data_IF_778352431726
#
_entry.id   IF_778352431726
#
_cell.length_a   1.000
_cell.length_b   1.000
_cell.length_c   1.000
_cell.angle_alpha   90.00
_cell.angle_beta   90.00
_cell.angle_gamma   90.00
#
_symmetry.space_group_name_H-M   'P 1'
#
loop_
_entity.id
_entity.type
_entity.pdbx_description
1 polymer ?
#
# COMPACT_ATOMS: atom_id res chain seq x y z
N UNK A 1 -12.89 2.07 -13.30
CA UNK A 1 -13.37 1.02 -14.47
C UNK A 1 -14.53 0.49 -14.40
N UNK A 2 -15.57 0.09 -15.42
CA UNK A 2 -17.21 -0.39 -15.36
C UNK A 2 -15.89 -1.53 -14.54
N UNK A 3 -16.93 -2.46 -13.60
CA UNK A 3 -16.78 -3.93 -12.65
C UNK A 3 -16.84 -5.14 -13.98
N UNK A 4 -17.95 -4.75 -14.45
CA UNK A 4 -18.35 -5.46 -15.08
C UNK A 4 -17.55 -6.10 -16.06
N UNK A 5 -17.12 -5.35 -16.67
CA UNK A 5 -15.84 -5.57 -17.95
C UNK A 5 -14.63 -5.93 -17.06
N UNK A 6 -14.58 -5.71 -15.59
CA UNK A 6 -13.19 -6.16 -15.31
C UNK A 6 -13.63 -7.94 -14.68
N UNK A 7 -14.55 -7.70 -14.67
CA UNK A 7 -14.92 -9.67 -14.10
C UNK A 7 -14.57 -10.33 -15.16
N UNK A 8 -15.50 -10.12 -16.10
CA UNK A 8 -14.79 -10.59 -17.43
C UNK A 8 -13.52 -11.16 -17.86
N UNK A 9 -12.71 -9.72 -17.30
CA UNK A 9 -11.10 -9.84 -17.80
C UNK A 9 -10.70 -11.10 -16.48
N UNK A 10 -11.54 -10.98 -15.52
CA UNK A 10 -10.62 -11.96 -14.33
C UNK A 10 -11.06 -13.16 -14.57
N UNK A 11 -12.26 -13.43 -15.11
CA UNK A 11 -13.01 -14.85 -15.16
C UNK A 11 -12.52 -15.10 -16.35
N UNK A 12 -11.43 -14.75 -17.50
CA UNK A 12 -10.86 -15.42 -18.93
C UNK A 12 -9.42 -15.17 -18.43
N UNK A 13 -8.90 -14.61 -17.18
CA UNK A 13 -7.58 -14.97 -17.03
C UNK A 13 -7.45 -16.10 -16.12
N UNK A 14 -8.55 -16.72 -14.90
CA UNK A 14 -8.46 -17.32 -14.05
C UNK A 14 -7.41 -17.77 -13.40
N UNK A 15 -6.38 -16.80 -12.75
CA UNK A 15 -5.61 -17.25 -12.33
C UNK A 15 -5.64 -17.06 -10.97
N UNK A 16 -4.61 -17.72 -9.42
CA UNK A 16 -5.16 -17.28 -8.49
C UNK A 16 -3.93 -16.34 -8.15
N UNK A 17 -3.36 -15.96 -8.93
CA UNK A 17 -2.60 -15.04 -8.37
C UNK A 17 -2.73 -13.65 -9.54
N UNK A 18 -4.12 -13.60 -9.72
CA UNK A 18 -4.87 -12.35 -10.13
C UNK A 18 -5.75 -11.76 -9.64
N UNK A 19 -6.07 -10.69 -8.58
CA UNK A 19 -7.08 -10.52 -8.37
C UNK A 19 -7.28 -8.86 -8.34
N UNK A 20 -8.54 -8.58 -7.94
CA UNK A 20 -9.15 -7.02 -7.86
C UNK A 20 -8.52 -6.52 -7.28
N UNK A 21 -8.25 -5.23 -7.25
CA UNK A 21 -7.75 -4.02 -5.83
C UNK A 21 -9.07 -3.28 -6.25
N UNK A 22 -10.24 -2.77 -5.49
CA UNK A 22 -11.23 -1.81 -5.15
C UNK A 22 -10.67 -0.47 -4.76
N UNK A 23 -10.85 0.86 -5.60
CA UNK A 23 -10.97 1.75 -5.17
C UNK A 23 -12.37 2.06 -4.92
N UNK A 24 -12.95 1.86 -3.65
CA UNK A 24 -14.07 2.42 -3.68
C UNK A 24 -15.17 3.73 -4.10
N UNK A 25 -14.05 4.68 -4.37
CA UNK A 25 -14.33 6.21 -4.76
C UNK A 25 -14.53 5.94 -6.79
N UNK A 26 -13.69 5.33 -7.02
CA UNK A 26 -13.96 5.30 -8.85
C UNK A 26 -14.76 4.77 -9.49
N UNK A 27 -15.62 3.77 -8.86
CA UNK A 27 -17.10 2.94 -9.73
C UNK A 27 -17.79 4.07 -9.13
N UNK A 28 -18.20 4.15 -8.07
CA UNK A 28 -19.42 5.07 -7.89
C UNK A 28 -19.22 6.46 -8.17
N UNK A 29 -18.33 6.88 -8.47
CA UNK A 29 -17.88 8.48 -8.59
C UNK A 29 -18.12 8.86 -10.19
N UNK A 30 -17.25 7.80 -11.00
CA UNK A 30 -17.00 7.73 -12.14
C UNK A 30 -18.21 7.10 -13.16
N UNK A 31 -18.18 6.20 -12.55
CA UNK A 31 -19.23 5.42 -13.23
C UNK A 31 -20.49 5.14 -13.20
N UNK A 32 -21.32 5.71 -11.35
CA UNK A 32 -22.01 5.90 -10.96
C UNK A 32 -22.42 4.10 -10.68
N UNK A 33 -21.97 3.35 -10.32
CA UNK A 33 -21.92 2.13 -9.85
C UNK A 33 -22.36 2.25 -8.48
N UNK A 34 -23.46 1.74 -7.97
CA UNK A 34 -23.19 1.23 -6.70
C UNK A 34 -22.60 0.43 -6.01
N UNK A 35 -22.01 0.37 -4.53
CA UNK A 35 -21.07 -0.56 -3.75
C UNK A 35 -21.95 -2.21 -3.81
N UNK A 36 -22.67 -2.13 -3.71
CA UNK A 36 -23.26 -3.33 -4.16
C UNK A 36 -23.28 -3.98 -5.12
N UNK A 37 -23.24 -3.37 -6.59
CA UNK A 37 -22.93 -3.64 -7.61
C UNK A 37 -21.75 -4.36 -8.05
N UNK A 38 -20.67 -3.16 -7.30
CA UNK A 38 -19.10 -3.90 -7.47
C UNK A 38 -19.26 -5.17 -6.55
N UNK A 39 -19.56 -5.25 -5.61
CA UNK A 39 -19.75 -6.61 -4.90
C UNK A 39 -20.43 -7.85 -5.46
N UNK A 40 -21.37 -7.66 -5.96
CA UNK A 40 -21.58 -8.79 -6.71
C UNK A 40 -20.70 -9.37 -7.99
N UNK A 41 -20.59 -8.17 -8.56
CA UNK A 41 -19.56 -8.35 -9.91
C UNK A 41 -18.09 -8.59 -9.42
N UNK A 42 -17.74 -8.37 -8.31
CA UNK A 42 -16.10 -8.52 -8.03
C UNK A 42 -15.37 -9.09 -6.61
N UNK A 43 -16.95 -9.70 -6.03
CA UNK A 43 -16.42 -9.64 -4.14
C UNK A 43 -15.88 -10.86 -4.02
N UNK A 44 -15.75 -11.77 -5.00
CA UNK A 44 -14.75 -13.12 -4.44
C UNK A 44 -13.47 -12.65 -5.42
N UNK A 45 -13.17 -11.75 -5.95
CA UNK A 45 -11.62 -11.11 -6.37
C UNK A 45 -10.91 -10.00 -5.67
N UNK A 46 -11.90 -9.17 -4.81
CA UNK A 46 -11.31 -8.07 -3.94
C UNK A 46 -10.45 -8.89 -3.33
N UNK A 47 -9.13 -8.07 -3.23
CA UNK A 47 -7.96 -8.93 -2.19
C UNK A 47 -7.70 -8.12 -1.77
N UNK A 48 -7.83 -6.63 -1.88
CA UNK A 48 -7.40 -4.82 -1.37
C UNK A 48 -8.43 -4.24 -1.55
N UNK A 49 -8.37 -3.38 -0.79
CA UNK A 49 -9.21 -2.05 -0.54
C UNK A 49 -8.38 -0.82 -0.55
N UNK A 50 -8.63 0.67 -1.60
CA UNK A 50 -8.58 1.49 -1.12
C UNK A 50 -9.77 2.43 -0.89
N UNK A 51 -9.36 2.65 0.39
CA UNK A 51 -10.65 3.66 0.84
C UNK A 51 -10.51 5.03 0.54
N UNK A 52 -11.33 5.86 0.36
CA UNK A 52 -11.28 7.54 0.32
C UNK A 52 -12.86 7.90 0.46
N UNK A 53 -12.63 9.04 0.90
CA UNK A 53 -13.71 10.00 0.55
C UNK A 53 -14.01 11.00 0.02
N UNK A 54 -14.92 11.39 -0.65
CA UNK A 54 -14.64 12.56 -1.40
C UNK A 54 -16.60 13.43 -1.54
N UNK A 55 -16.38 15.02 -2.17
CA UNK A 55 -17.93 15.08 -2.55
C UNK A 55 -17.60 16.00 -3.87
N UNK A 56 -18.73 15.75 -4.73
CA UNK A 56 -19.16 16.57 -5.77
C UNK A 56 -19.21 17.75 -5.89
N UNK A 57 -18.20 18.70 -6.14
CA UNK A 57 -18.94 19.98 -6.41
C UNK A 57 -19.66 20.47 -7.49
N UNK A 58 -19.84 21.85 -7.31
CA UNK A 58 -21.09 22.02 -8.50
C UNK A 58 -20.35 22.44 -9.98
N UNK A 59 -19.12 22.87 -10.17
CA UNK A 59 -18.80 22.26 -11.20
C UNK A 59 -18.65 21.04 -11.59
N UNK A 60 -18.88 19.76 -11.16
CA UNK A 60 -18.34 18.63 -11.41
C UNK A 60 -16.80 17.68 -11.07
N UNK A 61 -16.23 18.83 -10.55
CA UNK A 61 -15.00 18.21 -9.91
C UNK A 61 -15.18 17.24 -8.32
N UNK A 62 -14.02 17.01 -8.24
CA UNK A 62 -13.99 16.63 -6.86
C UNK A 62 -13.00 16.71 -5.74
N UNK A 63 -13.50 16.61 -4.62
CA UNK A 63 -12.58 17.26 -3.50
C UNK A 63 -12.69 15.95 -2.51
N UNK A 64 -11.30 15.35 -2.51
CA UNK A 64 -11.22 15.00 -1.53
C UNK A 64 -11.23 15.52 0.03
N UNK A 65 -12.09 14.53 0.85
CA UNK A 65 -12.60 14.99 2.47
C UNK A 65 -11.74 13.72 3.37
N UNK A 66 -11.57 13.98 4.27
CA UNK A 66 -10.90 13.14 5.66
C UNK A 66 -12.09 12.08 5.65
N UNK A 67 -12.00 10.97 6.18
CA UNK A 67 -12.90 9.18 6.16
C UNK A 67 -14.43 9.70 6.91
N UNK A 68 -15.61 9.95 6.61
CA UNK A 68 -16.66 10.53 6.90
C UNK A 68 -17.29 11.87 6.89
N UNK A 69 -16.25 12.77 6.13
CA UNK A 69 -16.50 14.10 5.72
C UNK A 69 -16.79 14.72 4.19
N UNK A 70 -17.20 13.72 3.81
CA UNK A 70 -17.75 13.78 2.62
C UNK A 70 -18.93 12.79 2.08
N UNK A 71 -19.51 12.64 1.08
CA UNK A 71 -20.68 11.65 0.54
C UNK A 71 -20.73 10.43 0.38
N UNK A 72 -19.32 10.13 0.25
CA UNK A 72 -19.63 7.91 -0.03
C UNK A 72 -20.56 7.58 0.87
N UNK A 73 -20.87 6.36 0.07
CA UNK A 73 -21.51 5.93 1.21
C UNK A 73 -20.78 4.78 2.20
N UNK A 74 -20.03 5.19 3.30
CA UNK A 74 -19.29 5.07 3.40
C UNK A 74 -19.65 3.40 4.33
N UNK A 75 -20.69 4.05 5.19
CA UNK A 75 -21.04 3.00 6.06
C UNK A 75 -22.01 1.40 5.02
N UNK A 76 -22.44 1.84 4.03
CA UNK A 76 -23.24 0.97 3.01
C UNK A 76 -22.00 -0.18 2.66
N UNK A 77 -20.91 0.34 2.29
CA UNK A 77 -19.63 -0.45 1.83
C UNK A 77 -18.80 -1.04 2.29
N UNK A 78 -18.42 -0.54 3.93
CA UNK A 78 -18.19 -1.26 4.81
C UNK A 78 -19.00 -2.38 5.49
N UNK A 79 -20.29 -1.80 5.94
CA UNK A 79 -20.81 -3.15 5.79
C UNK A 79 -21.37 -4.46 5.20
N UNK A 80 -21.38 -3.92 3.42
CA UNK A 80 -21.55 -4.79 2.98
C UNK A 80 -20.31 -5.46 3.12
N UNK A 81 -19.17 -5.21 2.67
CA UNK A 81 -17.97 -6.05 3.30
C UNK A 81 -17.79 -6.72 4.25
N UNK A 82 -18.17 -6.69 5.38
CA UNK A 82 -18.23 -7.38 6.77
C UNK A 82 -19.27 -8.31 6.61
N UNK A 83 -20.46 -7.73 5.61
CA UNK A 83 -21.38 -9.03 5.55
C UNK A 83 -21.12 -10.17 4.28
N UNK A 84 -20.14 -9.87 3.55
CA UNK A 84 -19.65 -10.85 2.64
C UNK A 84 -18.25 -11.36 3.30
N UNK A 85 -18.06 -11.38 4.53
CA UNK A 85 -16.92 -11.71 5.26
C UNK A 85 -15.80 -11.17 4.96
N UNK A 86 -15.45 -10.03 4.48
CA UNK A 86 -14.52 -9.66 3.38
C UNK A 86 -12.89 -9.74 5.07
N UNK A 87 -11.89 -10.17 4.39
CA UNK A 87 -11.03 -10.44 5.92
C UNK A 87 -9.50 -9.35 4.83
N UNK A 88 -9.42 -8.87 4.11
CA UNK A 88 -8.45 -8.11 3.70
C UNK A 88 -7.74 -7.03 4.40
N UNK A 89 -7.15 -6.55 3.43
CA UNK A 89 -6.24 -5.01 3.97
C UNK A 89 -7.22 -4.01 3.31
N UNK A 90 -7.33 -2.64 4.12
CA UNK A 90 -8.37 -1.85 3.40
C UNK A 90 -7.21 -0.63 4.11
N UNK A 91 -6.58 0.30 2.81
CA UNK A 91 -5.48 0.97 2.79
C UNK A 91 -6.26 2.85 2.54
N UNK A 92 -6.04 3.58 3.36
CA UNK A 92 -6.34 5.28 2.92
C UNK A 92 -5.87 5.42 1.61
N UNK A 93 -6.06 5.76 0.66
CA UNK A 93 -5.54 6.36 -0.22
C UNK A 93 -5.68 7.79 -0.01
N UNK A 94 -4.38 8.80 -0.01
CA UNK A 94 -4.60 10.26 0.41
C UNK A 94 -3.22 10.85 -0.67
N UNK A 95 -4.28 11.56 -1.38
CA UNK A 95 -3.58 12.05 -2.88
C UNK A 95 -2.77 13.31 -2.97
N UNK A 96 -2.58 13.41 -1.34
CA UNK A 96 -1.71 14.73 -1.32
C UNK A 96 -0.72 15.61 -2.36
N UNK A 97 -0.29 14.49 -2.69
CA UNK A 97 1.18 14.45 -3.59
C UNK A 97 0.83 15.17 -4.88
N UNK A 98 -0.55 15.77 -5.15
CA UNK A 98 -1.20 15.99 -6.60
C UNK A 98 -2.30 17.38 -5.88
N UNK A 99 -3.17 17.05 -4.66
CA UNK A 99 -4.09 17.94 -4.15
C UNK A 99 -2.96 18.41 -2.59
N UNK A 100 -2.13 19.82 -2.93
CA UNK A 100 -1.69 20.10 -1.82
C UNK A 100 -2.07 20.96 -0.72
N UNK A 101 -3.38 21.09 -1.01
CA UNK A 101 -4.36 21.51 0.12
C UNK A 101 -4.80 20.64 0.58
N UNK A 102 -4.63 19.08 0.55
CA UNK A 102 -5.26 18.07 1.56
C UNK A 102 -4.48 18.16 2.97
N UNK A 103 -4.70 17.79 3.80
CA UNK A 103 -4.50 17.66 5.25
C UNK A 103 -3.40 16.99 5.45
N UNK A 104 -2.34 17.36 6.37
CA UNK A 104 -1.16 16.56 6.61
C UNK A 104 -1.43 14.95 7.37
N UNK A 105 -0.73 13.95 6.95
CA UNK A 105 -0.72 12.70 7.14
C UNK A 105 -0.94 12.14 8.78
N UNK A 106 0.02 13.42 9.00
CA UNK A 106 -0.32 13.13 10.97
C UNK A 106 -1.49 13.37 11.12
N UNK A 107 -2.35 13.86 11.08
CA UNK A 107 -4.14 14.03 11.08
C UNK A 107 -4.65 12.82 10.73
N UNK A 108 -4.37 12.83 9.28
CA UNK A 108 -5.28 12.08 8.45
C UNK A 108 -5.30 10.47 8.88
N UNK A 109 -3.83 9.89 9.23
CA UNK A 109 -3.85 8.56 9.43
C UNK A 109 -4.20 8.33 10.85
N UNK A 110 -4.34 9.11 12.00
CA UNK A 110 -4.72 8.38 13.23
C UNK A 110 -6.09 9.01 12.86
N UNK A 111 -7.23 9.59 12.33
CA UNK A 111 -8.27 9.78 12.09
C UNK A 111 -8.92 8.62 11.03
N UNK A 112 -8.46 7.90 9.91
CA UNK A 112 -8.67 7.22 9.42
C UNK A 112 -8.79 5.75 10.39
N UNK A 113 -7.50 5.70 11.25
CA UNK A 113 -7.23 4.67 11.99
C UNK A 113 -8.81 4.36 12.91
N UNK A 114 -9.60 5.58 13.34
CA UNK A 114 -10.35 5.71 14.67
C UNK A 114 -11.55 5.53 13.62
N UNK A 115 -11.82 6.06 12.61
CA UNK A 115 -13.39 5.82 11.56
C UNK A 115 -13.64 4.33 11.72
N UNK A 116 -12.22 3.99 11.50
CA UNK A 116 -12.43 1.74 10.98
C UNK A 116 -12.66 1.48 12.17
N UNK A 117 -12.04 1.96 13.28
CA UNK A 117 -12.83 1.14 14.38
C UNK A 117 -13.88 0.12 14.69
N UNK A 118 -14.94 0.36 14.04
CA UNK A 118 -16.02 0.10 13.88
C UNK A 118 -16.36 -0.93 12.81
N UNK A 119 -15.86 -1.00 12.08
CA UNK A 119 -15.80 -2.27 10.81
C UNK A 119 -14.06 -3.45 10.88
N UNK A 120 -13.66 -2.81 12.17
CA UNK A 120 -12.62 -3.97 12.15
C UNK A 120 -13.32 -5.16 12.68
N UNK A 121 -13.08 -6.20 11.95
CA UNK A 121 -13.28 -7.54 12.49
C UNK A 121 -12.57 -8.02 13.36
N UNK A 122 -13.28 -8.60 14.58
CA UNK A 122 -12.36 -8.41 15.80
C UNK A 122 -11.87 -10.32 15.90
N UNK A 123 -11.16 -10.30 14.33
CA UNK A 123 -9.88 -11.35 14.50
C UNK A 123 -8.86 -11.10 15.53
N UNK A 124 -8.86 -12.12 16.53
CA UNK A 124 -7.70 -11.78 16.93
C UNK A 124 -6.41 -12.51 16.23
N UNK A 125 -5.47 -11.05 15.54
CA UNK A 125 -4.57 -11.67 14.65
C UNK A 125 -3.44 -12.54 15.31
N UNK A 126 -3.68 -13.62 14.57
CA UNK A 126 -2.92 -14.44 15.44
C UNK A 126 -1.58 -14.25 15.47
N UNK A 127 -1.07 -13.55 14.50
CA UNK A 127 0.54 -13.08 14.15
C UNK A 127 0.57 -12.23 16.05
N UNK A 128 -0.71 -10.84 15.95
CA UNK A 128 -0.42 -10.36 17.35
C UNK A 128 -0.29 -11.33 18.62
N UNK A 129 -1.03 -12.27 18.23
CA UNK A 129 -1.51 -13.12 19.72
C UNK A 129 -0.16 -14.21 19.93
N UNK A 130 0.36 -14.59 19.12
CA UNK A 130 1.56 -15.11 19.06
C UNK A 130 2.52 -13.70 19.48
N UNK A 131 3.12 -12.72 18.86
CA UNK A 131 4.03 -11.88 19.58
C UNK A 131 3.18 -11.12 20.68
N UNK A 132 2.50 -11.60 21.13
CA UNK A 132 2.28 -11.42 22.92
C UNK A 132 2.19 -12.34 23.37
N UNK A 133 2.26 -13.80 23.23
CA UNK A 133 2.32 -14.91 24.10
C UNK A 133 3.67 -15.29 24.12
N UNK A 134 4.62 -15.19 22.93
CA UNK A 134 5.30 -15.47 22.82
C UNK A 134 6.81 -15.00 22.99
N UNK A 135 6.45 -13.62 22.66
CA UNK A 135 7.78 -12.44 22.50
C UNK A 135 8.06 -12.86 21.00
N UNK A 136 8.32 -13.93 20.94
CA UNK A 136 8.92 -14.28 19.39
C UNK A 136 7.92 -14.72 18.11
N UNK A 137 7.80 -13.81 17.16
CA UNK A 137 6.97 -14.84 15.92
C UNK A 137 7.95 -16.33 15.59
N UNK A 138 7.09 -17.15 15.56
CA UNK A 138 7.45 -18.78 15.07
C UNK A 138 7.99 -18.46 13.84
N UNK A 139 8.61 -17.65 12.96
CA UNK A 139 9.47 -18.00 11.78
C UNK A 139 10.18 -19.45 11.69
N UNK A 140 10.05 -20.09 11.07
CA UNK A 140 11.37 -21.34 10.79
C UNK A 140 12.08 -20.24 10.48
N UNK A 141 13.56 -20.85 11.17
CA UNK A 141 14.64 -19.91 11.63
C UNK A 141 15.59 -20.49 9.98
N UNK A 142 14.95 -21.55 9.24
CA UNK A 142 15.50 -22.09 8.11
C UNK A 142 14.96 -21.23 7.11
N UNK A 143 13.71 -20.55 6.87
CA UNK A 143 13.09 -19.72 6.15
C UNK A 143 13.56 -18.21 6.31
N UNK A 144 14.76 -17.93 7.54
CA UNK A 144 15.42 -16.36 7.29
C UNK A 144 16.37 -16.71 6.72
N UNK A 145 16.81 -15.56 5.81
CA UNK A 145 17.91 -14.65 5.21
C UNK A 145 18.87 -14.09 6.43
N UNK A 146 19.78 -14.95 7.20
CA UNK A 146 20.88 -14.42 8.02
C UNK A 146 21.76 -13.57 7.15
N UNK A 147 21.34 -12.57 6.53
CA UNK A 147 21.85 -11.40 5.92
C UNK A 147 21.73 -10.32 6.17
N UNK A 148 22.51 -9.12 6.34
CA UNK A 148 22.18 -7.77 6.41
C UNK A 148 22.04 -7.21 4.53
N UNK A 149 21.31 -6.16 4.75
CA UNK A 149 21.56 -5.62 3.52
C UNK A 149 22.69 -5.51 2.51
N UNK A 150 23.80 -4.94 3.05
CA UNK A 150 25.16 -4.82 2.51
C UNK A 150 25.50 -6.65 2.19
N UNK A 151 25.07 -7.36 2.53
CA UNK A 151 25.30 -9.00 2.38
C UNK A 151 24.61 -9.19 0.93
N UNK A 152 23.26 -8.93 1.02
CA UNK A 152 22.33 -9.02 -0.11
C UNK A 152 22.85 -8.29 -1.30
N UNK A 153 23.06 -7.22 -1.20
CA UNK A 153 23.38 -6.17 -2.45
C UNK A 153 24.65 -6.89 -2.88
N UNK A 154 25.91 -7.42 -2.48
CA UNK A 154 26.67 -7.54 -2.83
C UNK A 154 26.85 -9.25 -3.64
N UNK A 155 25.73 -10.51 -3.25
CA UNK A 155 25.41 -11.29 -3.83
C UNK A 155 24.35 -11.15 -4.87
N UNK A 156 23.53 -9.95 -5.23
CA UNK A 156 22.92 -9.26 -6.46
C UNK A 156 23.69 -8.44 -7.47
N UNK A 157 24.82 -8.15 -6.67
CA UNK A 157 26.03 -7.55 -7.80
C UNK A 157 26.47 -9.32 -8.30
N UNK A 158 27.01 -9.94 -7.88
CA UNK A 158 27.75 -11.37 -8.30
C UNK A 158 26.83 -11.64 -9.20
N UNK A 159 25.99 -12.16 -8.73
CA UNK A 159 24.58 -12.95 -9.37
C UNK A 159 24.15 -11.90 -10.55
N UNK A 160 24.13 -10.90 -10.69
CA UNK A 160 23.61 -10.22 -11.72
C UNK A 160 24.19 -8.71 -12.35
N UNK A 161 25.07 -9.04 -12.80
CA UNK A 161 26.22 -7.72 -13.01
C UNK A 161 26.06 -6.50 -14.01
N UNK A 162 25.62 -7.12 -14.86
CA UNK A 162 24.71 -6.28 -15.79
C UNK A 162 23.29 -5.59 -15.81
N UNK A 163 22.95 -6.59 -14.83
CA UNK A 163 21.18 -5.86 -14.96
C UNK A 163 21.10 -4.41 -13.89
N UNK A 164 19.88 -3.52 -14.25
CA UNK A 164 20.07 -2.40 -13.57
C UNK A 164 19.11 -2.56 -12.62
N UNK A 165 19.74 -1.81 -11.65
CA UNK A 165 18.93 -1.55 -10.18
C UNK A 165 18.05 -0.66 -9.91
N UNK A 166 18.42 0.59 -10.78
CA UNK A 166 17.53 1.56 -11.14
C UNK A 166 17.64 2.24 -12.76
N UNK A 167 16.36 2.67 -13.36
CA UNK A 167 16.73 3.06 -14.60
C UNK A 167 15.37 4.76 -14.21
N UNK A 168 15.80 5.50 -13.85
CA UNK A 168 15.20 6.73 -14.40
C UNK A 168 15.39 7.75 -15.21
N UNK A 169 14.35 7.32 -16.47
CA UNK A 169 14.92 7.89 -17.52
C UNK A 169 14.39 9.66 -17.79
N UNK A 170 13.44 10.04 -16.94
CA UNK A 170 13.08 11.41 -16.82
C UNK A 170 14.68 12.39 -16.09
N UNK A 171 15.09 11.57 -15.16
CA UNK A 171 16.47 12.08 -14.82
C UNK A 171 17.51 11.33 -15.32
N UNK A 172 17.90 10.92 -16.42
CA UNK A 172 19.13 10.72 -16.93
C UNK A 172 20.07 9.49 -16.18
N UNK A 173 18.95 9.09 -14.76
CA UNK A 173 20.29 8.43 -13.94
C UNK A 173 19.88 6.97 -14.07
N UNK A 174 20.88 5.84 -14.55
CA UNK A 174 20.85 4.74 -14.38
C UNK A 174 22.17 4.27 -13.91
N UNK A 175 22.10 3.10 -13.10
CA UNK A 175 22.56 2.21 -11.99
C UNK A 175 22.52 1.14 -12.36
N UNK A 176 23.82 0.31 -12.68
CA UNK A 176 23.85 -0.84 -12.49
C UNK A 176 24.05 -1.91 -11.24
N UNK A 177 23.49 -3.07 -10.69
CA UNK A 177 23.93 -3.26 -9.07
C UNK A 177 25.14 -3.20 -8.53
N UNK A 178 26.47 -3.19 -9.45
CA UNK A 178 27.89 -2.69 -9.33
C UNK A 178 28.07 -1.89 -8.83
N UNK A 179 27.57 -0.43 -10.21
CA UNK A 179 27.65 0.82 -9.73
C UNK A 179 26.52 1.33 -8.56
N UNK A 180 25.03 0.92 -8.43
CA UNK A 180 25.09 1.01 -7.07
C UNK A 180 25.61 0.70 -5.95
N UNK A 181 25.84 -0.57 -5.90
CA UNK A 181 27.01 -0.37 -4.50
C UNK A 181 27.66 0.37 -4.08
N UNK A 182 29.04 0.73 -5.42
CA UNK A 182 29.65 1.68 -5.34
C UNK A 182 29.10 3.22 -4.79
N UNK A 183 28.05 3.76 -5.36
CA UNK A 183 27.59 4.50 -4.79
C UNK A 183 27.22 4.82 -3.13
N UNK A 184 26.28 3.61 -3.01
CA UNK A 184 26.28 3.07 -1.17
C UNK A 184 27.57 3.30 -0.83
N UNK A 185 28.60 2.77 -0.99
CA UNK A 185 29.80 2.87 -0.25
C UNK A 185 30.70 4.13 -0.31
N UNK A 186 30.56 4.72 -1.44
CA UNK A 186 30.80 6.35 -1.46
C UNK A 186 30.19 7.24 -0.28
N UNK A 187 28.71 7.17 -0.24
CA UNK A 187 27.76 7.77 0.29
C UNK A 187 28.19 7.42 2.15
N UNK A 188 28.30 6.10 2.28
CA UNK A 188 28.76 5.33 3.62
C UNK A 188 30.10 6.12 3.96
N UNK A 189 30.82 5.94 3.30
CA UNK A 189 32.56 6.83 3.30
C UNK A 189 32.39 8.19 3.66
N UNK A 190 31.27 9.12 3.03
CA UNK A 190 30.61 10.62 3.62
C UNK A 190 30.52 10.54 4.28
N UNK A 191 29.37 9.62 4.96
CA UNK A 191 28.87 9.86 6.41
C UNK A 191 29.85 9.69 7.68
N UNK A 192 30.90 8.79 7.38
CA UNK A 192 32.28 8.44 8.31
C UNK A 192 32.95 9.82 8.42
N UNK A 193 33.06 9.95 7.30
CA UNK A 193 33.49 11.33 7.58
C UNK A 193 33.07 12.82 7.82
N UNK A 194 31.82 12.71 7.83
CA UNK A 194 31.08 14.13 9.04
C UNK A 194 31.14 13.41 10.03
N UNK A 195 31.89 12.56 10.75
CA UNK A 195 31.79 12.45 12.21
C UNK A 195 30.46 11.08 12.61
N UNK A 196 29.57 10.75 11.66
CA UNK A 196 28.51 9.84 12.15
C UNK A 196 29.22 8.32 12.78
N UNK A 197 28.65 8.39 13.77
CA UNK A 197 29.42 7.00 14.70
C UNK A 197 28.11 6.24 14.80
N UNK A 198 28.73 4.74 15.35
CA UNK A 198 27.37 3.58 15.38
C UNK A 198 26.61 4.02 16.89
N UNK A 199 25.23 4.48 16.27
CA UNK A 199 24.09 5.48 17.43
C UNK A 199 23.95 6.14 17.01
N UNK A 200 24.19 6.74 16.14
CA UNK A 200 23.97 8.11 15.67
C UNK A 200 22.33 8.06 14.72
N UNK A 201 22.39 8.68 14.65
CA UNK A 201 20.21 9.12 14.11
C UNK A 201 20.45 9.94 12.90
N UNK A 202 20.48 9.04 11.83
CA UNK A 202 20.49 9.76 10.33
C UNK A 202 19.03 9.98 9.74
N UNK A 203 18.65 11.27 9.66
CA UNK A 203 17.62 11.88 8.73
C UNK A 203 17.69 12.07 7.32
N UNK A 204 16.54 11.34 6.85
CA UNK A 204 16.94 11.77 4.90
C UNK A 204 15.69 11.91 4.78
N UNK A 205 15.31 13.18 4.05
CA UNK A 205 14.32 13.89 3.83
C UNK A 205 14.35 13.76 2.17
#
# INVERSE_FOLDING_TARGET
ADTKRLRRVLDGVNSRSVAALWDINHPYRFMNEQPEETIINLGQYIKFIHAKDSVVNADGSLTYKMMGEGDMPLDRIFKALVARGYNGYISLEWAKRWAKNLTNAGVVFPQFADFMQPYRIKHKHVIQENLRKNGNYPWPKERLIDYTFPDVLDRICEAFPKQYAFRYTELDYTRTYPQFRDDVDAFARSLIAMGVKRGDHVAIW
#
